data_IF_010154948552
#
_entry.id   IF_010154948552
#
_cell.length_a   1.000
_cell.length_b   1.000
_cell.length_c   1.000
_cell.angle_alpha   90.00
_cell.angle_beta   90.00
_cell.angle_gamma   90.00
#
_symmetry.space_group_name_H-M   'P 1'
#
loop_
_entity.id
_entity.type
_entity.pdbx_description
1 polymer ?
#
# COMPACT_ATOMS: atom_id res chain seq x y z
N UNK A 1 2.11 6.44 18.63
CA UNK A 1 0.83 6.72 17.94
C UNK A 1 0.67 5.87 17.17
N UNK A 2 -0.46 5.12 16.59
CA UNK A 2 -0.76 4.27 15.54
C UNK A 2 -1.46 4.97 14.74
N UNK A 3 -1.78 4.54 13.50
CA UNK A 3 -2.56 4.87 12.04
C UNK A 3 -3.47 4.03 12.05
N UNK A 4 -4.58 4.74 11.17
CA UNK A 4 -5.49 3.55 10.76
C UNK A 4 -5.60 2.33 9.96
N UNK A 5 -4.25 2.36 9.42
CA UNK A 5 -3.59 1.19 9.05
C UNK A 5 -2.82 -0.16 9.68
N UNK A 6 -2.53 0.65 11.01
CA UNK A 6 -1.74 -0.06 11.67
C UNK A 6 -2.37 -1.57 11.87
N UNK A 7 -1.80 -2.46 12.04
CA UNK A 7 -2.22 -3.64 12.48
C UNK A 7 -2.83 -4.19 13.72
N UNK A 8 -3.66 -4.51 13.32
CA UNK A 8 -4.29 -4.89 14.63
C UNK A 8 -3.57 -5.90 16.13
N UNK A 9 -3.61 -5.81 17.30
CA UNK A 9 -2.38 -5.87 17.82
C UNK A 9 -1.10 -5.54 17.91
N UNK A 10 -0.89 -4.94 16.98
CA UNK A 10 0.57 -3.81 17.18
C UNK A 10 0.83 -3.40 17.98
N UNK A 11 1.92 -3.39 19.06
CA UNK A 11 2.36 -2.89 19.99
C UNK A 11 2.93 -1.30 19.48
N UNK A 12 2.34 -0.05 20.23
CA UNK A 12 2.49 1.04 19.62
C UNK A 12 3.19 2.08 20.75
N UNK A 13 3.97 3.09 20.96
CA UNK A 13 3.98 4.06 22.08
C UNK A 13 3.15 4.59 22.77
N UNK A 14 1.83 4.53 22.04
CA UNK A 14 0.60 4.81 22.53
C UNK A 14 -0.26 3.88 22.92
N UNK A 15 0.08 3.15 22.45
CA UNK A 15 -1.06 1.66 22.66
C UNK A 15 -0.04 0.70 23.50
N UNK A 16 0.29 0.43 24.53
CA UNK A 16 1.22 -0.45 24.75
C UNK A 16 1.05 -1.90 24.91
N UNK A 17 -0.44 -1.99 24.85
CA UNK A 17 -1.41 -3.42 24.84
C UNK A 17 -2.01 -3.47 23.33
N UNK A 18 -1.30 -3.06 23.16
CA UNK A 18 -1.85 -3.64 20.92
C UNK A 18 -3.21 -2.20 20.97
N UNK A 19 -2.74 -2.13 19.57
CA UNK A 19 -4.03 -1.92 18.71
C UNK A 19 -5.27 -2.56 18.91
N UNK A 20 -6.18 -2.09 19.63
CA UNK A 20 -7.28 -2.38 19.09
C UNK A 20 -8.25 -2.62 18.17
N UNK A 21 -8.12 -1.39 17.28
CA UNK A 21 -9.13 -1.24 16.43
C UNK A 21 -9.04 -2.37 15.23
N UNK A 22 -9.70 -2.44 14.05
CA UNK A 22 -9.46 -2.79 12.73
C UNK A 22 -8.84 -1.82 12.34
N UNK A 23 -7.78 -2.19 11.48
CA UNK A 23 -7.58 -1.56 10.31
C UNK A 23 -8.66 -1.43 9.20
N UNK A 24 -8.35 -0.46 8.50
CA UNK A 24 -8.93 -0.41 6.84
C UNK A 24 -8.18 -0.10 5.97
N UNK A 25 -8.86 -0.94 4.74
CA UNK A 25 -8.02 -0.97 4.46
C UNK A 25 -8.43 0.54 2.58
N UNK A 26 -6.94 1.24 2.57
CA UNK A 26 -7.32 2.34 1.23
C UNK A 26 -8.06 1.73 0.01
N UNK A 27 -7.81 1.18 -0.13
CA UNK A 27 -8.46 0.41 -1.44
C UNK A 27 -10.01 0.02 -1.50
N UNK A 28 -10.24 -0.63 -0.17
CA UNK A 28 -11.70 -1.03 -0.44
C UNK A 28 -12.21 0.34 -0.06
N UNK A 29 -11.49 1.43 0.72
CA UNK A 29 -12.90 2.65 0.99
C UNK A 29 -13.04 3.45 -0.13
N UNK A 30 -11.69 3.40 -1.03
CA UNK A 30 -12.06 4.12 -2.67
C UNK A 30 -12.98 3.25 -3.07
N UNK A 31 -13.04 2.00 -3.09
CA UNK A 31 -13.75 1.30 -4.17
C UNK A 31 -15.24 1.55 -3.53
N UNK A 32 -15.64 2.00 -2.03
CA UNK A 32 -16.58 1.93 -1.56
C UNK A 32 -17.20 3.22 -1.42
N UNK A 33 -16.56 4.49 -1.76
CA UNK A 33 -16.60 5.23 -2.30
C UNK A 33 -16.74 6.16 -3.94
N UNK A 34 -16.97 4.83 -4.53
CA UNK A 34 -16.94 5.32 -6.04
C UNK A 34 -15.92 5.87 -6.60
N UNK A 35 -14.72 5.78 -5.97
CA UNK A 35 -13.75 6.47 -6.95
C UNK A 35 -13.13 5.45 -7.87
N UNK A 36 -13.01 6.51 -8.53
CA UNK A 36 -12.83 6.30 -10.65
C UNK A 36 -11.04 5.55 -10.68
N UNK A 37 -10.19 6.14 -10.20
CA UNK A 37 -8.83 5.82 -10.05
C UNK A 37 -7.95 5.15 -8.51
N UNK A 38 -7.51 4.23 -8.13
CA UNK A 38 -6.93 3.52 -7.55
C UNK A 38 -5.63 3.11 -7.88
N UNK A 39 -4.47 3.16 -6.85
CA UNK A 39 -3.46 2.64 -7.18
C UNK A 39 -2.74 2.51 -5.84
N UNK A 40 -1.76 1.02 -5.95
CA UNK A 40 -0.71 0.75 -4.66
C UNK A 40 0.45 0.77 -5.17
N UNK A 41 1.40 1.02 -4.45
CA UNK A 41 2.87 1.17 -5.32
C UNK A 41 3.91 1.11 -3.82
N UNK A 42 4.97 0.90 -3.81
CA UNK A 42 5.67 0.65 -2.71
C UNK A 42 6.81 1.59 -2.99
N UNK A 43 7.31 2.61 -1.95
CA UNK A 43 8.47 3.31 -1.68
C UNK A 43 9.80 2.92 -2.57
N UNK A 44 10.05 1.90 -2.16
CA UNK A 44 11.43 1.04 -2.80
C UNK A 44 11.19 0.66 -4.59
N UNK A 45 10.41 0.84 -5.29
CA UNK A 45 10.43 0.51 -6.56
C UNK A 45 10.12 1.77 -7.43
N UNK A 46 10.86 2.53 -7.84
CA UNK A 46 10.81 3.59 -8.02
C UNK A 46 10.26 4.01 -9.71
N UNK A 47 10.68 2.73 -10.36
CA UNK A 47 10.47 2.79 -11.70
C UNK A 47 8.61 2.37 -11.62
N UNK A 48 8.40 1.51 -11.06
CA UNK A 48 6.60 1.50 -10.68
C UNK A 48 6.11 2.68 -10.03
N UNK A 49 6.67 3.42 -9.19
CA UNK A 49 6.03 4.69 -8.84
C UNK A 49 6.14 5.47 -9.34
N UNK A 50 6.79 5.74 -10.39
CA UNK A 50 6.63 6.85 -11.40
C UNK A 50 5.97 6.32 -12.67
N UNK A 51 5.00 5.35 -12.59
CA UNK A 51 4.56 4.30 -13.46
C UNK A 51 2.81 4.94 -13.17
N UNK A 52 2.60 4.85 -11.49
CA UNK A 52 1.76 5.39 -11.20
C UNK A 52 1.61 6.69 -10.93
N UNK A 53 2.57 7.19 -10.56
CA UNK A 53 2.41 8.78 -11.18
C UNK A 53 1.76 9.19 -12.28
N UNK A 54 2.49 9.26 -13.13
CA UNK A 54 2.25 9.01 -14.59
C UNK A 54 0.79 9.05 -15.21
N UNK A 55 0.39 7.82 -14.70
CA UNK A 55 -1.45 7.12 -15.02
C UNK A 55 -2.24 8.58 -13.83
N UNK A 56 -1.79 8.57 -12.79
CA UNK A 56 -2.24 9.34 -11.57
C UNK A 56 -2.58 10.52 -12.13
N UNK A 57 -1.62 11.52 -13.11
CA UNK A 57 -1.50 12.69 -13.19
C UNK A 57 -2.60 12.90 -14.81
N UNK A 58 -2.68 11.61 -15.40
CA UNK A 58 -3.35 11.99 -16.26
C UNK A 58 -4.53 11.77 -16.05
N UNK A 59 -5.35 11.12 -14.95
CA UNK A 59 -6.27 10.84 -14.51
C UNK A 59 -7.47 12.21 -14.84
N UNK A 60 -8.89 11.55 -15.35
CA UNK A 60 -9.92 12.58 -15.05
C UNK A 60 -10.89 13.20 -13.89
N UNK A 61 -10.08 13.20 -12.76
CA UNK A 61 -10.84 13.56 -11.46
C UNK A 61 -10.03 13.30 -10.12
N UNK A 62 -10.19 12.65 -9.23
CA UNK A 62 -10.10 11.91 -7.48
C UNK A 62 -9.52 10.72 -7.80
N UNK A 63 -7.72 10.82 -7.83
CA UNK A 63 -6.82 10.00 -8.07
C UNK A 63 -6.58 9.79 -6.71
N UNK A 64 -6.77 7.93 -6.42
CA UNK A 64 -5.64 7.96 -4.78
C UNK A 64 -4.86 7.33 -5.19
N UNK A 65 -3.33 6.85 -4.36
CA UNK A 65 -2.50 6.47 -4.50
C UNK A 65 -2.16 6.09 -3.11
N UNK A 66 -2.30 4.85 -3.03
CA UNK A 66 -1.62 4.30 -1.86
C UNK A 66 0.20 3.64 -1.90
N UNK A 67 0.85 4.33 -1.16
CA UNK A 67 2.69 4.09 -1.30
C UNK A 67 2.51 3.39 -0.10
N UNK A 68 2.85 1.93 -0.04
CA UNK A 68 3.29 1.29 0.95
C UNK A 68 5.07 1.75 1.27
N UNK A 69 5.07 2.61 2.63
CA UNK A 69 6.73 3.38 2.46
C UNK A 69 7.19 2.96 4.16
N UNK A 70 7.96 2.56 3.95
CA UNK A 70 8.85 2.47 5.56
C UNK A 70 9.13 3.00 6.45
N UNK A 71 8.74 3.23 7.52
CA UNK A 71 8.95 4.02 8.45
C UNK A 71 10.23 3.62 9.76
N UNK A 72 11.70 3.81 9.50
CA UNK A 72 12.79 3.00 9.82
C UNK A 72 13.01 3.20 11.41
N UNK A 73 12.12 4.03 11.48
CA UNK A 73 12.46 4.94 12.95
C UNK A 73 11.16 4.37 14.08
N UNK A 74 10.24 4.06 13.73
CA UNK A 74 9.25 3.43 13.85
C UNK A 74 7.98 2.73 14.04
N UNK A 75 8.70 1.69 12.42
CA UNK A 75 7.73 0.96 12.43
C UNK A 75 8.71 0.16 10.67
N UNK A 76 9.93 -0.25 11.58
CA UNK A 76 10.76 -0.67 10.55
C UNK A 76 9.98 -2.07 9.77
N UNK A 77 10.65 -2.51 8.68
CA UNK A 77 10.09 -3.82 7.97
C UNK A 77 8.55 -4.53 8.01
N UNK A 78 8.27 -2.73 7.88
CA UNK A 78 6.29 -3.05 8.41
C UNK A 78 5.72 -4.00 7.09
N UNK A 79 6.59 -3.50 5.94
CA UNK A 79 6.19 -4.16 4.76
C UNK A 79 7.11 -4.89 4.10
N UNK A 80 7.84 -5.92 4.89
CA UNK A 80 8.97 -6.73 4.70
C UNK A 80 7.97 -8.02 3.94
N UNK A 81 7.39 -8.69 4.17
CA UNK A 81 6.28 -9.50 3.49
C UNK A 81 6.61 -9.29 2.15
N UNK A 82 6.18 -8.32 1.68
CA UNK A 82 6.23 -7.79 -0.06
C UNK A 82 7.12 -7.06 -0.38
N UNK A 83 7.97 -6.17 0.71
CA UNK A 83 9.46 -6.25 0.23
C UNK A 83 10.66 -6.72 0.04
N UNK A 84 10.30 -8.21 0.41
CA UNK A 84 11.91 -9.07 0.63
C UNK A 84 12.59 -9.03 -0.70
N UNK A 85 13.28 -9.40 -0.54
CA UNK A 85 14.45 -9.15 -1.92
C UNK A 85 14.17 -11.00 -2.61
N UNK A 86 13.85 -11.74 -1.27
CA UNK A 86 14.19 -13.30 -1.65
C UNK A 86 12.71 -13.40 -2.56
N UNK A 87 11.48 -13.13 -2.09
CA UNK A 87 10.16 -13.44 -1.84
C UNK A 87 9.24 -12.30 -2.96
N UNK A 88 9.53 -11.34 -3.26
CA UNK A 88 9.00 -9.92 -3.93
C UNK A 88 8.13 -10.67 -5.09
N UNK A 89 9.39 -11.68 -6.08
CA UNK A 89 9.11 -11.41 -7.18
C UNK A 89 7.05 -12.66 -7.10
N UNK A 90 7.57 -13.65 -6.34
CA UNK A 90 6.44 -14.48 -5.64
C UNK A 90 5.38 -13.63 -5.20
N UNK A 91 5.50 -12.65 -4.51
CA UNK A 91 4.49 -12.28 -3.94
C UNK A 91 3.74 -10.97 -4.32
N UNK A 92 4.74 -10.18 -5.08
CA UNK A 92 4.07 -8.84 -5.73
C UNK A 92 3.72 -9.20 -7.37
N UNK A 93 2.49 -8.94 -7.44
CA UNK A 93 1.85 -8.56 -8.62
C UNK A 93 1.52 -7.30 -9.31
N UNK A 94 1.99 -6.94 -10.79
CA UNK A 94 2.24 -5.91 -10.97
C UNK A 94 0.77 -5.96 -12.17
N UNK A 95 0.21 -5.18 -11.98
CA UNK A 95 -0.77 -4.79 -12.89
C UNK A 95 -0.78 -3.45 -13.89
N UNK A 96 -1.45 -3.87 -14.84
CA UNK A 96 -1.58 -2.58 -15.83
C UNK A 96 -3.21 -2.59 -16.39
N UNK A 97 -3.52 -1.10 -16.78
CA UNK A 97 -4.73 -1.22 -16.96
C UNK A 97 -4.88 -2.10 -18.25
N UNK A 98 -6.47 -2.49 -18.43
CA UNK A 98 -6.36 -3.48 -19.73
C UNK A 98 -5.52 -4.43 -19.90
N UNK A 99 -4.26 -5.02 -19.33
CA UNK A 99 -3.50 -6.13 -19.61
C UNK A 99 -4.07 -7.39 -18.41
N UNK A 100 -4.25 -8.26 -18.77
CA UNK A 100 -4.49 -9.21 -18.17
C UNK A 100 -3.69 -9.36 -16.51
N UNK A 101 -4.11 -10.06 -15.72
CA UNK A 101 -3.32 -10.46 -14.43
C UNK A 101 -2.38 -11.85 -14.59
N UNK A 102 -1.16 -11.47 -14.61
CA UNK A 102 -0.13 -12.64 -14.55
C UNK A 102 0.40 -12.78 -13.08
N UNK A 103 0.60 -14.06 -13.28
CA UNK A 103 0.82 -14.92 -12.02
C UNK A 103 2.33 -15.55 -12.30
N UNK A 104 3.70 -15.87 -11.52
CA UNK A 104 4.43 -16.32 -11.97
C UNK A 104 5.51 -15.48 -12.39
#
# INVERSE_FOLDING_TARGET
>A
QYSPTTKQGQITKTSPFGVIDYPFNPGELVIGARGTFFARAIDNSPKTLGEVCRAMAAHDGAAIVEVLQNCVIFNDKTHSEVTDREFKEERQLWLEQGKPMIFG
#
